data_IF_126832190774
#
_entry.id   IF_126832190774
#
_cell.length_a   1.000
_cell.length_b   1.000
_cell.length_c   1.000
_cell.angle_alpha   90.00
_cell.angle_beta   90.00
_cell.angle_gamma   90.00
#
_symmetry.space_group_name_H-M   'P 1'
#
loop_
_entity.id
_entity.type
_entity.pdbx_description
1 polymer ?
#
# COMPACT_ATOMS: atom_id res chain seq x y z
N UNK A 1 -11.51 4.21 -10.21
CA UNK A 1 -10.87 2.59 -10.99
C UNK A 1 -9.45 2.80 -10.82
N UNK A 2 -8.72 1.78 -11.23
CA UNK A 2 -7.85 1.16 -11.06
C UNK A 2 -6.40 2.48 -11.49
N UNK A 3 -7.08 3.05 -12.77
CA UNK A 3 -5.99 3.96 -13.61
C UNK A 3 -5.61 4.90 -12.70
N UNK A 4 -6.85 6.08 -11.59
CA UNK A 4 -6.38 6.70 -11.32
C UNK A 4 -5.93 6.33 -9.74
N UNK A 5 -5.69 5.42 -9.32
CA UNK A 5 -4.58 4.86 -8.28
C UNK A 5 -3.16 4.97 -8.85
N UNK A 6 -2.95 4.28 -10.27
CA UNK A 6 -1.65 4.54 -10.42
C UNK A 6 -1.48 5.72 -11.20
N UNK A 7 -2.09 6.60 -11.43
CA UNK A 7 -1.72 8.35 -11.59
C UNK A 7 -1.13 9.00 -10.12
N UNK A 8 -2.21 8.55 -8.93
CA UNK A 8 -1.78 8.98 -7.64
C UNK A 8 -0.61 8.58 -7.16
N UNK A 9 -0.09 7.37 -7.51
CA UNK A 9 0.95 6.30 -7.22
C UNK A 9 2.16 7.31 -7.83
N UNK A 10 1.95 7.60 -9.08
CA UNK A 10 2.96 7.76 -9.84
C UNK A 10 3.70 9.81 -9.87
N UNK A 11 2.06 10.30 -9.22
CA UNK A 11 2.34 11.62 -8.68
C UNK A 11 3.36 11.56 -7.59
N UNK A 12 2.89 10.58 -6.73
CA UNK A 12 3.41 10.66 -5.40
C UNK A 12 4.81 10.75 -5.09
N UNK A 13 5.22 9.58 -6.27
CA UNK A 13 6.79 9.18 -6.46
C UNK A 13 7.82 10.32 -7.11
N UNK A 14 6.80 11.26 -8.03
CA UNK A 14 7.10 12.70 -8.38
C UNK A 14 7.79 13.34 -7.49
N UNK A 15 6.85 13.62 -6.62
CA UNK A 15 7.23 14.63 -5.79
C UNK A 15 8.06 14.21 -4.69
N UNK A 16 8.50 12.79 -4.69
CA UNK A 16 9.46 12.27 -4.09
C UNK A 16 10.81 12.48 -4.31
N UNK A 17 10.97 12.04 -5.54
CA UNK A 17 12.05 12.51 -6.62
C UNK A 17 12.26 13.68 -6.22
N UNK A 18 11.00 14.44 -6.60
CA UNK A 18 11.66 15.94 -6.69
C UNK A 18 12.26 16.99 -5.35
N UNK A 19 11.61 16.27 -4.03
CA UNK A 19 12.18 16.37 -3.13
C UNK A 19 13.49 15.87 -2.39
N UNK A 20 13.92 14.49 -2.87
CA UNK A 20 15.28 14.08 -2.70
C UNK A 20 16.04 14.52 -3.83
N UNK A 21 16.00 15.29 -4.91
CA UNK A 21 16.79 15.75 -5.94
C UNK A 21 17.34 14.24 -7.15
N UNK A 22 16.48 13.65 -6.99
CA UNK A 22 16.49 12.35 -7.77
C UNK A 22 15.98 12.35 -9.45
N UNK A 23 16.85 12.91 -9.99
CA UNK A 23 15.91 12.96 -11.50
C UNK A 23 14.94 11.93 -12.10
N UNK A 24 14.05 12.68 -12.94
CA UNK A 24 13.22 11.58 -13.44
C UNK A 24 13.59 11.78 -15.32
N UNK A 25 14.63 10.82 -15.92
CA UNK A 25 15.39 11.18 -16.91
C UNK A 25 14.25 10.19 -17.84
N UNK A 26 13.15 9.75 -17.93
CA UNK A 26 12.56 8.91 -18.84
C UNK A 26 11.09 8.82 -18.73
N UNK A 27 10.24 8.80 -19.94
CA UNK A 27 9.06 8.58 -19.96
C UNK A 27 8.47 7.05 -20.00
N UNK A 28 7.19 6.77 -19.58
CA UNK A 28 6.86 5.78 -19.46
C UNK A 28 5.26 5.65 -19.57
N UNK A 29 4.84 4.08 -19.77
CA UNK A 29 3.67 4.15 -20.07
C UNK A 29 3.51 2.80 -19.09
N UNK A 30 2.39 3.45 -18.64
CA UNK A 30 1.68 1.98 -17.24
C UNK A 30 0.32 2.14 -16.78
N UNK A 31 0.14 0.80 -17.72
CA UNK A 31 -0.99 -0.08 -17.52
C UNK A 31 -1.29 -1.35 -15.98
N UNK A 32 -2.42 -1.82 -15.84
CA UNK A 32 -2.33 -2.98 -14.41
C UNK A 32 -3.57 -3.99 -15.23
N UNK A 33 -2.87 -4.86 -14.88
CA UNK A 33 -4.21 -5.95 -14.64
C UNK A 33 -4.39 -6.29 -13.21
N UNK A 34 -5.45 -7.63 -12.78
CA UNK A 34 -5.61 -7.58 -11.26
C UNK A 34 -6.27 -8.65 -11.45
N UNK A 35 -5.67 -10.04 -10.52
CA UNK A 35 -6.45 -11.25 -10.59
C UNK A 35 -7.68 -11.07 -8.80
N UNK A 36 -7.08 -10.08 -8.39
CA UNK A 36 -8.06 -9.36 -7.79
C UNK A 36 -9.59 -9.40 -7.56
N UNK A 37 -10.84 -10.21 -6.86
CA UNK A 37 -11.88 -9.69 -7.62
C UNK A 37 -12.25 -8.59 -7.22
N UNK A 38 -13.47 -7.28 -7.78
CA UNK A 38 -13.37 -6.48 -7.03
C UNK A 38 -14.61 -6.33 -5.56
N UNK A 39 -13.99 -5.35 -4.82
CA UNK A 39 -15.06 -5.29 -3.73
C UNK A 39 -15.65 -7.03 -3.11
N UNK A 40 -14.73 -7.46 -2.83
CA UNK A 40 -14.41 -8.97 -2.08
C UNK A 40 -13.82 -9.02 -1.06
N UNK A 41 -13.49 -8.07 -0.18
CA UNK A 41 -12.78 -7.77 0.79
C UNK A 41 -11.24 -8.09 0.69
N UNK A 42 -10.65 -8.06 -0.63
CA UNK A 42 -9.43 -8.35 -0.63
C UNK A 42 -8.52 -7.26 -1.33
N UNK A 43 -8.54 -5.97 -0.83
CA UNK A 43 -8.04 -4.88 -0.69
C UNK A 43 -7.30 -4.35 -1.77
N UNK A 44 -8.18 -4.76 -3.07
CA UNK A 44 -7.55 -4.18 -4.30
C UNK A 44 -6.79 -2.95 -4.81
N UNK A 45 -7.32 -2.34 -4.14
CA UNK A 45 -6.67 -0.48 -4.40
C UNK A 45 -5.44 -0.26 -3.53
N UNK A 46 -5.08 -0.42 -2.28
CA UNK A 46 -3.62 -0.26 -2.07
C UNK A 46 -3.04 -1.54 -2.73
N UNK A 47 -3.20 -2.74 -3.45
CA UNK A 47 -2.43 -3.62 -4.12
C UNK A 47 -2.38 -2.79 -5.62
N UNK A 48 -3.13 -2.13 -6.44
CA UNK A 48 -2.47 -1.28 -6.94
C UNK A 48 -1.70 -0.01 -6.77
N UNK A 49 -1.69 0.24 -5.75
CA UNK A 49 -0.95 1.49 -5.64
C UNK A 49 0.44 0.89 -5.11
N UNK A 50 0.95 -0.25 -4.27
CA UNK A 50 2.11 -0.77 -3.37
C UNK A 50 2.77 -1.08 -5.46
N UNK A 51 1.91 -1.71 -6.77
CA UNK A 51 2.13 -2.77 -7.38
C UNK A 51 3.21 -1.77 -8.25
N UNK A 52 2.00 -0.39 -8.66
CA UNK A 52 2.96 0.87 -9.05
C UNK A 52 4.08 1.51 -8.85
N UNK A 53 3.85 1.83 -7.16
CA UNK A 53 5.64 2.47 -6.57
C UNK A 53 6.39 1.03 -6.97
N UNK A 54 5.91 -0.23 -6.71
CA UNK A 54 7.52 -1.85 -7.12
C UNK A 54 7.81 -1.15 -8.40
N UNK A 55 6.92 -0.97 -9.51
CA UNK A 55 6.98 -0.66 -10.75
C UNK A 55 7.72 0.37 -11.25
N UNK A 56 7.72 1.10 -10.41
CA UNK A 56 8.39 2.75 -10.62
C UNK A 56 9.86 2.94 -9.85
N UNK A 57 9.81 2.10 -8.95
CA UNK A 57 10.98 1.83 -8.43
C UNK A 57 11.81 0.14 -9.38
N UNK A 58 11.67 -0.25 -10.12
CA UNK A 58 12.55 -0.81 -10.92
C UNK A 58 12.45 -0.26 -12.20
N UNK A 59 11.38 0.68 -13.02
CA UNK A 59 11.95 1.02 -13.85
C UNK A 59 12.83 2.01 -13.72
N UNK A 60 13.22 3.27 -12.83
CA UNK A 60 13.97 4.02 -12.74
C UNK A 60 15.56 3.83 -12.25
N UNK A 61 15.72 2.24 -10.81
CA UNK A 61 16.72 2.55 -10.45
C UNK A 61 17.55 2.20 -11.62
N UNK A 62 17.56 1.72 -12.47
CA UNK A 62 18.35 1.10 -13.86
C UNK A 62 19.02 2.65 -14.09
N UNK A 63 17.99 2.95 -14.75
CA UNK A 63 18.54 4.27 -15.28
C UNK A 63 19.04 5.12 -14.31
N UNK A 64 19.17 5.12 -13.30
CA UNK A 64 19.68 6.03 -12.07
C UNK A 64 21.28 5.73 -11.79
N UNK A 65 21.63 4.76 -12.08
CA UNK A 65 23.23 3.43 -11.98
C UNK A 65 22.87 3.43 -10.67
N UNK A 66 21.78 2.75 -9.81
CA UNK A 66 21.39 2.54 -8.57
C UNK A 66 21.53 0.75 -8.23
N UNK A 67 22.21 0.63 -7.42
CA UNK A 67 22.15 -0.69 -7.04
C UNK A 67 20.61 -1.57 -7.08
N UNK A 68 19.98 -0.78 -7.84
CA UNK A 68 18.83 -2.18 -7.56
C UNK A 68 17.26 -1.19 -6.73
N UNK A 69 16.13 -1.23 -6.95
CA UNK A 69 14.92 -0.60 -6.39
C UNK A 69 15.15 -0.25 -4.55
N UNK A 70 15.96 -1.44 -3.97
CA UNK A 70 16.05 -0.82 -3.15
C UNK A 70 16.84 0.43 -2.06
N UNK A 71 18.27 0.39 -3.18
CA UNK A 71 19.17 1.81 -3.14
C UNK A 71 18.49 2.96 -4.16
N UNK A 72 17.30 2.63 -4.36
CA UNK A 72 16.65 3.87 -5.16
C UNK A 72 15.73 4.53 -3.79
N UNK A 73 14.72 2.97 -3.28
CA UNK A 73 14.11 3.52 -2.27
C UNK A 73 15.00 4.51 -1.33
N UNK A 74 16.27 3.96 -0.72
CA UNK A 74 16.96 4.48 0.54
C UNK A 74 17.28 6.28 -0.05
N UNK A 75 17.64 6.36 -1.62
CA UNK A 75 18.00 7.92 -1.98
C UNK A 75 16.16 8.43 -1.67
N UNK A 76 15.48 7.99 -2.08
CA UNK A 76 13.94 8.78 -1.96
C UNK A 76 13.92 8.82 -0.03
N UNK A 77 15.20 8.65 1.09
CA UNK A 77 14.74 9.15 1.93
C UNK A 77 14.12 7.43 2.81
N UNK A 78 13.77 7.10 2.29
CA UNK A 78 12.97 5.38 2.36
C UNK A 78 13.44 4.64 2.55
N UNK A 79 12.82 3.93 3.57
CA UNK A 79 13.18 2.22 4.15
C UNK A 79 11.95 1.20 3.81
N UNK A 80 12.23 0.18 4.18
CA UNK A 80 10.81 -0.63 3.70
C UNK A 80 9.94 -0.48 4.35
N UNK A 81 10.26 0.03 5.61
CA UNK A 81 9.33 0.09 6.97
C UNK A 81 8.41 1.26 6.44
N UNK A 82 9.14 2.50 5.35
CA UNK A 82 8.15 3.85 5.46
C UNK A 82 6.97 3.19 4.35
N UNK A 83 7.24 2.25 3.37
CA UNK A 83 6.12 2.12 2.61
C UNK A 83 5.07 1.88 2.46
N UNK A 84 4.51 1.04 3.62
CA UNK A 84 3.12 0.83 3.90
C UNK A 84 2.77 2.23 4.07
N UNK A 85 3.24 3.30 4.89
CA UNK A 85 2.79 4.72 4.91
C UNK A 85 2.52 5.05 4.15
N UNK A 86 4.00 5.63 3.24
CA UNK A 86 3.28 6.11 1.57
C UNK A 86 2.08 6.00 0.79
N UNK A 87 2.04 3.99 0.95
CA UNK A 87 0.77 3.62 -0.16
C UNK A 87 -0.60 4.35 0.83
N UNK A 88 -0.48 4.43 2.20
CA UNK A 88 -1.83 4.97 2.92
C UNK A 88 -2.11 6.66 2.32
N UNK A 89 -0.72 7.30 2.72
CA UNK A 89 -0.74 8.54 2.30
C UNK A 89 -1.33 9.13 0.92
N UNK A 90 -1.06 7.91 -0.39
CA UNK A 90 -1.55 8.08 -1.75
C UNK A 90 -3.24 7.58 -2.02
N UNK A 91 -3.57 6.62 -0.98
CA UNK A 91 -5.04 6.13 -0.41
C UNK A 91 -5.65 7.38 0.02
N UNK A 92 -5.14 7.67 1.32
CA UNK A 92 -6.00 9.13 1.70
C UNK A 92 -6.11 10.48 1.40
N UNK A 93 -4.19 11.00 0.94
CA UNK A 93 -4.40 12.37 0.91
C UNK A 93 -4.67 12.67 -0.96
N UNK A 94 -4.09 11.68 -1.62
CA UNK A 94 -4.71 12.03 -3.40
C UNK A 94 -5.70 11.48 -3.59
N UNK A 95 -6.30 10.66 -2.60
CA UNK A 95 -8.26 9.71 -3.32
C UNK A 95 -8.92 10.10 -2.22
N UNK A 96 -8.96 10.37 -1.09
CA UNK A 96 -9.69 10.40 -0.52
C UNK A 96 -10.19 9.47 0.04
N UNK A 97 -9.52 8.33 0.30
CA UNK A 97 -9.83 6.80 0.51
C UNK A 97 -9.70 6.91 2.19
N UNK A 98 -10.93 6.27 3.01
CA UNK A 98 -10.86 5.75 3.64
C UNK A 98 -10.32 4.64 3.90
N UNK A 99 -9.17 4.19 4.42
CA UNK A 99 -8.48 3.31 4.30
C UNK A 99 -8.19 2.65 5.47
N UNK A 100 -8.32 0.84 5.88
CA UNK A 100 -7.79 0.52 7.18
C UNK A 100 -5.94 0.39 7.26
N UNK A 101 -5.36 0.45 9.07
CA UNK A 101 -3.93 -0.12 8.66
C UNK A 101 -3.33 -1.60 8.55
N UNK A 102 -3.60 -2.51 7.60
CA UNK A 102 -3.30 -3.32 7.36
C UNK A 102 -3.14 -3.76 6.21
N UNK A 103 -3.63 -3.51 4.86
CA UNK A 103 -4.04 -3.82 3.65
C UNK A 103 -2.17 -4.10 3.24
N UNK A 104 -1.64 -2.56 3.25
CA UNK A 104 -0.61 -2.17 2.01
C UNK A 104 0.60 -2.95 2.36
N UNK A 105 0.82 -3.00 4.59
CA UNK A 105 1.61 -3.81 5.00
C UNK A 105 1.93 -5.21 4.46
N UNK A 106 1.10 -6.32 4.76
CA UNK A 106 1.21 -7.01 3.57
C UNK A 106 1.28 -7.29 2.25
N UNK A 107 0.57 -6.18 1.68
CA UNK A 107 1.29 -6.40 0.35
C UNK A 107 2.44 -5.94 -0.20
N UNK A 108 3.26 -4.82 0.26
CA UNK A 108 4.39 -4.50 0.44
C UNK A 108 5.74 -5.62 0.99
N UNK A 109 5.49 -6.62 2.07
CA UNK A 109 6.28 -7.30 2.88
C UNK A 109 6.11 -8.82 1.91
N UNK A 110 4.51 -9.25 1.72
CA UNK A 110 4.19 -10.68 1.22
C UNK A 110 4.64 -11.66 2.41
N UNK A 111 4.17 -12.63 2.48
CA UNK A 111 4.30 -13.76 3.31
C UNK A 111 2.92 -13.39 4.28
N UNK A 112 3.37 -13.96 5.10
CA UNK A 112 3.17 -13.75 7.01
C UNK A 112 3.64 -12.50 7.47
N UNK A 113 3.02 -12.10 7.73
CA UNK A 113 3.39 -10.09 9.09
C UNK A 113 2.67 -10.19 10.37
N UNK A 114 3.19 -10.36 11.21
CA UNK A 114 2.65 -9.30 12.47
C UNK A 114 2.72 -8.30 12.72
N UNK A 115 2.06 -7.22 12.39
CA UNK A 115 1.71 -5.74 12.63
C UNK A 115 1.30 -5.60 14.29
N UNK A 116 2.15 -4.55 14.42
CA UNK A 116 1.86 -3.95 15.90
C UNK A 116 1.23 -2.10 15.56
N UNK A 117 -0.01 -1.88 15.93
CA UNK A 117 -0.31 -0.60 15.76
C UNK A 117 -0.93 0.32 17.07
N UNK A 118 0.12 -0.68 18.26
CA UNK A 118 -0.75 0.24 19.39
C UNK A 118 0.04 1.80 20.05
N UNK A 119 -0.35 2.46 20.47
CA UNK A 119 0.12 3.59 20.81
C UNK A 119 1.42 3.40 21.20
N UNK A 120 2.31 4.31 21.43
CA UNK A 120 3.88 4.68 21.54
C UNK A 120 4.70 3.35 20.62
N UNK A 121 4.44 2.46 19.68
CA UNK A 121 5.52 1.95 18.43
C UNK A 121 6.00 2.99 17.73
N UNK A 122 7.49 2.82 17.82
CA UNK A 122 8.07 3.81 16.53
C UNK A 122 7.36 3.85 15.39
N UNK A 123 7.36 5.13 14.83
CA UNK A 123 6.82 5.53 13.90
C UNK A 123 5.38 5.06 13.48
N UNK A 124 5.01 4.55 14.89
CA UNK A 124 3.31 4.44 15.38
C UNK A 124 2.64 3.36 14.43
N UNK A 125 3.72 2.27 13.86
CA UNK A 125 3.75 1.10 13.88
C UNK A 125 4.80 0.41 13.84
N UNK A 126 4.50 -1.02 14.38
CA UNK A 126 5.68 -2.38 13.60
C UNK A 126 5.43 -3.04 13.47
N UNK A 127 6.27 -3.81 12.35
CA UNK A 127 5.57 -4.70 11.49
C UNK A 127 6.99 -6.36 11.84
N UNK A 128 6.81 -7.27 11.54
CA UNK A 128 7.43 -8.43 11.77
C UNK A 128 7.10 -9.91 10.74
N UNK A 129 7.67 -10.12 9.94
CA UNK A 129 7.81 -11.27 8.95
C UNK A 129 7.78 -12.58 9.92
N UNK A 130 6.92 -12.92 9.73
CA UNK A 130 6.98 -13.98 10.08
C UNK A 130 7.03 -15.52 8.99
N UNK A 131 7.35 -16.88 9.67
CA UNK A 131 7.29 -18.17 8.86
C UNK A 131 5.62 -18.30 8.56
N UNK A 132 5.67 -18.53 7.29
CA UNK A 132 4.84 -18.77 6.72
C UNK A 132 3.99 -20.37 6.95
N UNK A 133 4.73 -20.53 7.47
CA UNK A 133 4.71 -22.70 7.94
C UNK A 133 4.46 -22.30 9.10
N UNK A 134 3.76 -21.50 9.70
CA UNK A 134 2.93 -21.51 11.22
C UNK A 134 1.57 -21.38 10.87
N UNK A 135 1.05 -21.32 9.42
CA UNK A 135 -0.39 -20.66 9.10
C UNK A 135 -0.55 -22.61 8.50
N UNK A 136 -1.95 -23.15 9.08
CA UNK A 136 -2.37 -24.23 8.48
C UNK A 136 -2.98 -24.17 7.04
N UNK A 137 -2.81 -25.17 6.44
CA UNK A 137 -3.72 -25.24 5.18
C UNK A 137 -4.53 -24.25 5.06
N UNK A 138 -4.83 -23.13 4.54
CA UNK A 138 -6.10 -22.35 4.51
C UNK A 138 -6.62 -22.40 3.12
N UNK A 139 -7.99 -21.98 2.72
CA UNK A 139 -9.09 -22.46 1.32
C UNK A 139 -9.51 -20.62 1.44
N UNK A 140 -9.48 -19.77 0.15
CA UNK A 140 -9.89 -19.03 -0.34
C UNK A 140 -11.25 -19.12 -0.97
N UNK A 141 -12.55 -18.53 -0.54
CA UNK A 141 -13.36 -18.64 -1.08
C UNK A 141 -13.82 -17.33 -1.20
N UNK A 142 -14.69 -16.50 -1.85
CA UNK A 142 -15.21 -15.46 -2.31
C UNK A 142 -16.69 -15.91 -3.43
N UNK A 143 -17.52 -15.10 -3.23
CA UNK A 143 -18.73 -14.53 -3.86
C UNK A 143 -18.82 -13.19 -4.75
N UNK A 144 -18.43 -13.02 -5.92
CA UNK A 144 -18.84 -12.04 -7.02
C UNK A 144 -20.02 -11.34 -7.12
N UNK A 145 -20.63 -11.64 -6.51
CA UNK A 145 -22.14 -11.69 -6.68
C UNK A 145 -22.81 -10.83 -5.17
N UNK A 146 -21.89 -10.64 -4.61
CA UNK A 146 -22.41 -10.20 -2.65
C UNK A 146 -21.34 -8.94 -2.92
N UNK A 147 -21.40 -8.10 -3.91
CA UNK A 147 -20.45 -6.69 -3.63
C UNK A 147 -20.73 -5.49 -2.90
N UNK A 148 -19.57 -5.28 -2.10
CA UNK A 148 -19.93 -4.79 -0.76
C UNK A 148 -19.26 -3.09 -1.48
N UNK A 149 -19.84 -2.27 -1.11
CA UNK A 149 -18.93 -0.63 -1.04
C UNK A 149 -18.23 -0.85 0.21
N UNK A 150 -16.73 -1.26 0.33
CA UNK A 150 -16.09 -1.14 1.53
C UNK A 150 -15.67 0.29 2.04
N UNK A 151 -16.28 1.18 1.47
CA UNK A 151 -16.56 2.96 1.90
C UNK A 151 -17.54 3.27 3.04
N UNK A 152 -18.41 2.57 2.62
CA UNK A 152 -20.05 2.28 3.38
C UNK A 152 -19.68 1.60 4.54
N UNK A 153 -19.02 0.69 4.49
CA UNK A 153 -18.73 -0.14 5.94
C UNK A 153 -18.13 0.29 6.58
N UNK A 154 -16.82 0.79 6.16
CA UNK A 154 -15.19 1.40 7.01
C UNK A 154 -15.68 2.66 7.57
N UNK A 155 -16.85 3.57 6.73
CA UNK A 155 -16.65 5.10 7.10
C UNK A 155 -16.99 5.33 8.93
N UNK A 156 -18.26 4.24 9.42
CA UNK A 156 -18.52 4.57 10.23
C UNK A 156 -17.62 4.25 11.41
N UNK A 157 -16.97 3.14 11.38
CA UNK A 157 -16.09 2.52 12.40
C UNK A 157 -14.88 3.27 13.35
N UNK A 158 -14.39 4.58 12.07
CA UNK A 158 -13.50 5.59 12.83
C UNK A 158 -14.18 6.57 13.13
N UNK A 159 -15.40 6.79 12.90
CA UNK A 159 -16.34 7.87 13.73
C UNK A 159 -16.79 6.97 15.03
N UNK A 160 -17.02 5.96 14.90
CA UNK A 160 -17.76 4.99 16.37
C UNK A 160 -16.47 5.48 17.15
N UNK A 161 -15.13 4.55 17.47
CA UNK A 161 -14.32 4.64 17.89
C UNK A 161 -13.87 5.90 18.23
N UNK A 162 -13.96 6.91 17.39
CA UNK A 162 -13.44 8.35 18.41
C UNK A 162 -14.65 9.06 19.03
N UNK A 163 -15.99 8.51 18.63
CA UNK A 163 -17.11 8.49 19.81
C UNK A 163 -16.86 8.04 21.06
N UNK A 164 -15.97 6.98 21.58
CA UNK A 164 -15.83 6.08 22.51
C UNK A 164 -16.73 5.16 22.62
N UNK A 165 -16.89 4.58 21.16
CA UNK A 165 -17.29 3.33 21.36
C UNK A 165 -16.27 1.76 21.56
N UNK A 166 -16.82 1.33 22.84
CA UNK A 166 -15.94 0.01 23.20
C UNK A 166 -15.23 -0.66 22.27
N UNK A 167 -16.48 -0.70 21.66
CA UNK A 167 -16.51 -2.73 20.67
C UNK A 167 -15.71 -2.34 19.67
N UNK A 168 -15.17 -1.01 18.97
CA UNK A 168 -14.15 -0.55 17.70
C UNK A 168 -12.81 -0.32 18.11
#
# INVERSE_FOLDING_TARGET
GGLRLLRAAAKRFAALCEAANVPLVSNFTMSYETSIPRMVGLSGSSAIITAALRALLQFYAPALGDGGPAALLARLGLADHDVPQLVLDVEAAELGITAGLQDRVIQWYGGLVLMDFSPGTPRGAAYMRMPVALLPPLYLAFNTRLLGDSGKVHSPVRARFADGDHVV
#
